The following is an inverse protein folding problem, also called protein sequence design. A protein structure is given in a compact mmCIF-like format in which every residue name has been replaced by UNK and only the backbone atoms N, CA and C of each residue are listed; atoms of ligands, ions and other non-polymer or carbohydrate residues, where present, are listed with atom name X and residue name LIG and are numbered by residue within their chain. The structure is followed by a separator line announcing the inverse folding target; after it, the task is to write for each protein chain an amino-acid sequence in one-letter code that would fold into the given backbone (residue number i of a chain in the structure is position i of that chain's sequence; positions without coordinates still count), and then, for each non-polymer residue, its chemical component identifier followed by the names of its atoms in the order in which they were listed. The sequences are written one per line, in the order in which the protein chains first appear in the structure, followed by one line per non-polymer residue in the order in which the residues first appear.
data_IF_311193138211
#
_entry.id   IF_311193138211
#
_cell.length_a   1.000
_cell.length_b   1.000
_cell.length_c   1.000
_cell.angle_alpha   90.00
_cell.angle_beta   90.00
_cell.angle_gamma   90.00
#
_symmetry.space_group_name_H-M   'P 1'
#
loop_
_entity.id
_entity.type
_entity.pdbx_description
1 polymer ?
#
# COMPACT_ATOMS: atom_id res chain seq x y z
N UNK A 1 10.03 20.62 -23.58
CA UNK A 1 8.89 21.44 -24.18
C UNK A 1 9.42 22.50 -23.12
N UNK A 2 8.92 23.96 -23.90
CA UNK A 2 9.30 25.32 -23.24
C UNK A 2 7.43 26.01 -23.34
N UNK A 3 7.51 26.98 -22.58
CA UNK A 3 6.04 27.82 -22.63
C UNK A 3 6.52 29.19 -22.70
N UNK A 4 5.21 30.31 -23.83
CA UNK A 4 6.24 31.28 -23.78
C UNK A 4 4.82 31.98 -23.74
N UNK A 5 4.55 32.90 -22.78
CA UNK A 5 3.55 34.17 -23.17
C UNK A 5 3.74 34.32 -24.30
N UNK A 6 2.45 35.43 -24.90
CA UNK A 6 1.92 35.97 -26.05
C UNK A 6 2.54 36.98 -26.26
N UNK A 7 3.60 37.47 -25.36
CA UNK A 7 4.73 38.62 -25.44
C UNK A 7 5.96 38.07 -25.86
N UNK A 8 6.14 36.51 -25.84
CA UNK A 8 7.78 35.89 -25.85
C UNK A 8 7.98 35.77 -24.43
N UNK A 9 7.60 35.74 -23.47
CA UNK A 9 8.64 35.70 -22.34
C UNK A 9 8.64 34.45 -21.88
N UNK A 10 9.75 33.48 -21.49
CA UNK A 10 9.67 32.29 -21.42
C UNK A 10 9.03 32.00 -19.76
N UNK A 11 7.97 30.91 -19.78
CA UNK A 11 7.43 30.51 -18.34
C UNK A 11 7.76 29.69 -17.60
N UNK A 12 8.36 29.81 -16.18
CA UNK A 12 9.20 29.21 -15.38
C UNK A 12 8.02 29.26 -13.96
N UNK A 13 7.94 27.63 -13.35
CA UNK A 13 7.31 27.39 -12.48
C UNK A 13 6.37 26.89 -12.62
N UNK A 14 5.22 26.60 -11.72
CA UNK A 14 3.81 26.25 -12.11
C UNK A 14 2.97 27.27 -13.35
N UNK A 15 2.22 26.25 -14.04
CA UNK A 15 1.50 26.67 -15.01
C UNK A 15 -0.11 26.27 -14.92
N UNK A 16 -0.97 26.57 -14.85
CA UNK A 16 -2.20 26.30 -14.98
C UNK A 16 -3.13 26.33 -16.01
N UNK A 17 -3.46 25.26 -16.61
CA UNK A 17 -3.97 25.10 -17.99
C UNK A 17 -5.32 24.94 -18.27
N UNK A 18 -6.25 24.73 -19.52
CA UNK A 18 -7.22 24.06 -19.74
C UNK A 18 -6.75 22.72 -19.66
N UNK A 19 -5.73 22.03 -20.14
CA UNK A 19 -5.04 20.71 -20.51
C UNK A 19 -4.49 20.15 -18.88
N UNK A 20 -4.49 21.10 -17.77
CA UNK A 20 -3.94 21.00 -16.61
C UNK A 20 -3.13 21.88 -15.84
N UNK A 21 -2.03 21.26 -14.76
CA UNK A 21 -1.38 22.14 -14.30
C UNK A 21 -0.25 21.17 -14.37
N UNK A 22 1.03 22.04 -14.78
CA UNK A 22 2.22 22.01 -15.47
C UNK A 22 3.47 22.51 -14.31
N UNK A 23 4.84 21.91 -14.33
CA UNK A 23 5.82 22.57 -13.79
C UNK A 23 7.02 22.63 -14.85
N UNK A 24 7.63 24.18 -14.90
CA UNK A 24 8.29 24.30 -15.72
C UNK A 24 9.73 25.02 -14.64
N UNK A 25 11.14 24.19 -15.28
CA UNK A 25 12.22 24.62 -14.24
C UNK A 25 12.55 25.59 -14.16
N UNK A 26 13.81 26.06 -13.87
CA UNK A 26 14.14 27.56 -13.48
C UNK A 26 15.01 27.82 -15.10
N UNK A 27 15.30 26.89 -16.04
CA UNK A 27 15.88 26.84 -17.68
C UNK A 27 14.34 27.24 -18.53
N UNK A 28 12.97 27.03 -17.79
CA UNK A 28 12.34 26.73 -18.86
C UNK A 28 11.76 25.51 -19.38
N UNK A 29 12.40 24.34 -19.34
CA UNK A 29 12.17 23.03 -19.37
C UNK A 29 10.81 22.31 -18.55
N UNK A 30 10.26 21.65 -19.42
CA UNK A 30 8.95 21.13 -18.93
C UNK A 30 9.28 20.10 -18.47
N UNK A 31 8.83 19.59 -16.83
CA UNK A 31 8.90 18.42 -15.96
C UNK A 31 8.21 17.44 -16.82
N UNK A 32 8.40 16.59 -16.40
CA UNK A 32 8.13 14.78 -16.58
C UNK A 32 8.08 13.84 -15.60
N UNK A 33 7.62 12.71 -15.56
CA UNK A 33 7.63 11.97 -14.71
C UNK A 33 7.42 12.02 -13.06
N UNK A 34 8.02 11.30 -11.92
CA UNK A 34 8.60 11.94 -10.84
C UNK A 34 9.36 13.30 -10.76
N UNK A 35 8.50 14.08 -10.28
CA UNK A 35 9.44 15.24 -9.57
C UNK A 35 9.27 15.53 -7.71
N UNK A 36 10.06 15.98 -7.33
CA UNK A 36 9.63 16.71 -5.46
C UNK A 36 10.00 18.25 -5.96
N UNK A 37 9.06 19.21 -5.82
CA UNK A 37 9.30 20.03 -5.60
C UNK A 37 8.74 21.07 -4.29
N UNK A 38 9.47 22.00 -3.61
CA UNK A 38 8.81 21.92 -2.52
C UNK A 38 8.82 21.29 -1.33
N UNK A 39 9.53 20.46 -1.50
CA UNK A 39 9.20 19.07 -0.53
C UNK A 39 7.91 18.04 -0.48
N UNK A 40 6.82 18.44 -1.67
CA UNK A 40 6.20 17.21 -2.18
C UNK A 40 6.44 16.58 -3.39
N UNK A 41 6.25 15.59 -3.30
CA UNK A 41 6.11 14.45 -4.41
C UNK A 41 4.99 14.56 -5.27
N UNK A 42 5.14 14.59 -6.43
CA UNK A 42 4.47 14.76 -8.02
C UNK A 42 4.95 14.35 -9.23
N UNK A 43 3.64 13.35 -9.89
CA UNK A 43 4.34 12.70 -11.19
C UNK A 43 3.62 13.63 -12.49
N UNK A 44 4.04 13.44 -13.54
CA UNK A 44 3.28 14.37 -14.51
C UNK A 44 4.27 13.64 -15.70
N UNK A 45 2.81 13.10 -16.41
CA UNK A 45 2.43 12.50 -17.85
C UNK A 45 3.51 12.97 -18.90
N UNK A 46 3.66 12.16 -19.96
CA UNK A 46 4.43 12.39 -20.94
C UNK A 46 4.12 13.72 -21.83
N UNK A 47 2.74 13.75 -21.44
CA UNK A 47 2.82 15.30 -22.09
C UNK A 47 2.80 17.05 -21.00
N UNK A 48 3.37 16.61 -19.96
CA UNK A 48 3.80 17.57 -19.00
C UNK A 48 2.34 18.24 -18.05
N UNK A 49 1.24 16.97 -17.90
CA UNK A 49 0.21 17.36 -17.07
C UNK A 49 0.75 16.82 -15.33
N UNK A 50 0.35 17.30 -14.72
CA UNK A 50 0.32 16.79 -13.25
C UNK A 50 -0.66 15.53 -13.26
N UNK A 51 -0.49 14.61 -12.65
CA UNK A 51 -1.68 13.61 -12.38
C UNK A 51 -2.28 13.66 -11.07
N UNK A 52 -3.88 13.66 -11.02
CA UNK A 52 -4.77 13.74 -10.36
C UNK A 52 -5.60 12.24 -9.60
N UNK A 53 -5.64 12.60 -8.09
CA UNK A 53 -6.37 11.06 -8.27
C UNK A 53 -5.85 9.92 -8.15
N UNK A 54 -6.27 8.64 -8.54
CA UNK A 54 -5.05 7.45 -8.22
C UNK A 54 -4.48 7.15 -9.15
N UNK A 55 -3.22 6.79 -9.03
CA UNK A 55 -2.19 5.90 -9.87
C UNK A 55 -1.56 5.14 -9.38
N UNK A 56 -1.23 4.34 -10.69
CA UNK A 56 -0.57 2.57 -9.90
C UNK A 56 0.58 2.81 -10.85
N UNK A 57 1.80 2.36 -10.40
CA UNK A 57 3.31 2.17 -11.01
C UNK A 57 3.64 1.20 -10.44
N UNK A 58 3.42 -0.10 -11.26
CA UNK A 58 4.10 -1.19 -10.67
C UNK A 58 2.87 -2.42 -10.08
N UNK A 59 3.23 -2.60 -8.43
CA UNK A 59 2.34 -2.96 -7.73
C UNK A 59 2.07 -1.97 -6.30
N UNK A 60 2.83 -0.60 -6.71
CA UNK A 60 2.30 0.57 -5.59
C UNK A 60 1.03 1.64 -6.10
N UNK A 61 0.33 1.32 -5.46
CA UNK A 61 -0.57 2.59 -5.90
C UNK A 61 -0.46 3.97 -4.93
N UNK A 62 -0.85 5.83 -5.38
CA UNK A 62 -0.43 6.39 -5.12
C UNK A 62 -1.77 7.05 -5.09
N UNK A 63 -2.22 8.15 -4.32
CA UNK A 63 -3.17 9.36 -4.30
C UNK A 63 -2.42 10.83 -5.21
N UNK A 64 -3.30 11.33 -5.99
CA UNK A 64 -2.10 12.59 -5.95
C UNK A 64 -3.41 13.64 -5.68
N UNK A 65 -3.46 14.42 -4.52
CA UNK A 65 -4.50 15.34 -4.30
C UNK A 65 -4.88 16.46 -5.88
N UNK A 66 -5.75 17.17 -5.11
CA UNK A 66 -5.88 18.44 -6.43
C UNK A 66 -5.30 19.06 -6.58
N UNK A 67 -4.24 19.66 -5.69
CA UNK A 67 -2.78 20.27 -5.90
C UNK A 67 -2.07 19.64 -6.75
N UNK A 68 -2.20 18.40 -7.08
CA UNK A 68 -1.21 17.55 -8.09
C UNK A 68 0.24 16.95 -7.22
N UNK A 69 -0.31 17.21 -5.69
CA UNK A 69 0.81 16.38 -4.83
C UNK A 69 0.26 15.18 -4.54
N UNK A 70 1.35 14.08 -4.13
CA UNK A 70 1.10 12.82 -3.71
C UNK A 70 0.61 13.00 -2.10
N UNK A 71 -0.76 11.73 -1.88
CA UNK A 71 -1.19 12.36 -0.86
C UNK A 71 0.06 11.19 0.26
N UNK A 72 0.28 11.72 1.27
CA UNK A 72 1.25 11.30 2.69
C UNK A 72 0.10 11.04 4.31
N UNK A 73 0.61 9.89 4.59
CA UNK A 73 -0.21 9.81 6.17
C UNK A 73 -1.89 9.65 6.14
N UNK A 74 -2.63 9.70 6.52
CA UNK A 74 -3.65 9.63 6.92
C UNK A 74 -4.34 10.19 5.82
N UNK A 75 -5.46 10.01 4.88
CA UNK A 75 -6.42 10.84 3.64
C UNK A 75 -7.49 10.21 3.50
N UNK A 76 -8.36 11.23 3.48
CA UNK A 76 -10.30 10.47 3.39
C UNK A 76 -10.45 10.78 1.59
N UNK A 77 -10.62 9.68 1.39
CA UNK A 77 -10.74 9.34 -0.31
C UNK A 77 -11.98 8.60 -0.59
N UNK A 78 -13.15 9.50 -1.05
CA UNK A 78 -14.49 8.57 -1.03
C UNK A 78 -14.80 8.12 -0.06
N UNK A 79 -15.12 8.52 1.27
CA UNK A 79 -15.19 7.92 2.29
C UNK A 79 -14.67 7.12 2.99
N UNK A 80 -13.83 7.05 2.53
CA UNK A 80 -12.76 5.83 3.08
C UNK A 80 -11.35 6.48 3.55
N UNK A 81 -10.40 6.77 4.68
CA UNK A 81 -9.48 6.71 5.20
C UNK A 81 -8.52 5.73 4.66
N UNK A 82 -7.71 5.87 3.86
CA UNK A 82 -6.33 5.66 3.34
C UNK A 82 -5.18 6.11 3.88
N UNK A 83 -4.58 5.16 4.25
CA UNK A 83 -2.89 5.65 4.80
C UNK A 83 -1.76 5.41 3.76
N UNK A 84 -1.07 6.28 3.67
CA UNK A 84 0.08 6.41 2.45
C UNK A 84 1.68 6.86 3.27
N UNK A 85 2.53 6.11 2.64
CA UNK A 85 4.14 6.34 3.28
C UNK A 85 4.53 7.70 3.23
N UNK A 86 5.46 8.53 3.77
CA UNK A 86 5.97 9.65 3.42
C UNK A 86 6.63 9.87 1.85
N UNK A 87 6.58 8.44 1.33
CA UNK A 87 6.73 8.81 -0.15
C UNK A 87 5.34 8.37 -0.97
N UNK A 88 4.52 8.49 -0.99
CA UNK A 88 3.10 8.30 -1.20
C UNK A 88 2.49 7.07 -1.69
N UNK A 89 3.40 6.13 -1.25
CA UNK A 89 2.90 4.49 -1.57
C UNK A 89 1.89 4.54 -0.71
N UNK A 90 0.77 3.85 -0.95
CA UNK A 90 -0.54 3.33 -0.31
C UNK A 90 0.11 2.00 0.80
N UNK A 91 -0.32 1.53 1.84
CA UNK A 91 -0.25 0.99 2.51
C UNK A 91 -1.77 0.68 3.20
N UNK A 92 -1.55 -0.48 3.83
CA UNK A 92 -3.23 -1.07 4.13
C UNK A 92 -2.95 -1.68 5.58
N UNK A 93 -3.69 -0.41 6.23
CA UNK A 93 -3.84 -0.98 7.48
C UNK A 93 -4.72 -1.64 7.90
N UNK A 94 -4.28 -2.48 8.62
CA UNK A 94 -5.10 -4.13 8.97
C UNK A 94 -5.58 -4.19 10.39
N UNK A 95 -6.02 -3.93 11.05
CA UNK A 95 -6.95 -3.94 12.41
C UNK A 95 -8.21 -4.67 12.52
N UNK A 96 -8.72 -4.97 13.95
CA UNK A 96 -10.14 -4.76 14.05
C UNK A 96 -10.96 -3.99 13.82
N UNK A 97 -10.50 -2.31 13.83
CA UNK A 97 -11.30 -1.68 12.84
C UNK A 97 -11.08 -1.24 11.98
N UNK A 98 -10.21 -2.39 11.25
CA UNK A 98 -9.63 -1.56 9.72
C UNK A 98 -9.73 -3.39 9.32
N UNK A 99 -11.05 -3.60 8.48
CA UNK A 99 -10.39 -4.93 7.94
C UNK A 99 -9.70 -5.09 6.76
N UNK A 100 -9.25 -6.32 5.92
CA UNK A 100 -8.55 -6.02 4.60
C UNK A 100 -9.56 -5.51 3.54
N UNK A 101 -9.64 -4.16 2.64
CA UNK A 101 -10.14 -4.46 1.84
C UNK A 101 -10.28 -4.91 0.87
N UNK A 102 -11.80 -5.28 -0.09
CA UNK A 102 -12.25 -6.29 -0.73
C UNK A 102 -11.23 -6.09 -1.93
N UNK A 103 -11.15 -5.36 -2.46
CA UNK A 103 -9.95 -5.16 -3.84
C UNK A 103 -8.64 -5.44 -3.45
N UNK A 104 -8.20 -5.85 -2.54
CA UNK A 104 -7.06 -6.20 -2.06
C UNK A 104 -6.67 -8.22 -2.13
N UNK A 105 -5.80 -8.31 -3.18
CA UNK A 105 -5.83 -9.52 -3.68
C UNK A 105 -4.62 -10.22 -2.85
N UNK A 106 -4.36 -11.37 -2.80
CA UNK A 106 -3.21 -11.62 -2.16
C UNK A 106 -2.64 -13.23 -3.15
N UNK A 107 -1.48 -13.19 -3.57
CA UNK A 107 -0.87 -14.18 -4.49
C UNK A 107 -0.21 -15.07 -3.59
N UNK A 108 -0.57 -16.20 -2.81
CA UNK A 108 0.16 -17.11 -1.86
C UNK A 108 1.00 -18.24 -2.68
N UNK A 109 2.24 -18.07 -1.72
CA UNK A 109 3.03 -18.62 -2.74
C UNK A 109 3.51 -19.53 -1.06
N UNK A 110 4.47 -20.63 -1.12
CA UNK A 110 4.43 -21.70 -0.46
C UNK A 110 6.25 -21.07 0.07
N UNK A 111 6.07 -20.95 1.25
CA UNK A 111 7.90 -20.84 1.60
C UNK A 111 8.47 -21.89 2.24
N UNK A 112 8.10 -22.28 3.44
CA UNK A 112 8.29 -23.45 3.97
C UNK A 112 7.16 -24.13 4.72
N UNK A 113 7.19 -25.23 4.61
CA UNK A 113 6.21 -26.68 4.33
C UNK A 113 4.90 -26.28 3.99
N UNK A 114 3.83 -26.23 4.18
CA UNK A 114 2.52 -25.75 4.26
C UNK A 114 2.29 -23.93 4.30
N UNK A 115 3.52 -23.47 4.99
CA UNK A 115 3.07 -21.69 5.02
C UNK A 115 3.63 -21.15 4.08
N UNK A 116 2.12 -20.04 3.97
CA UNK A 116 2.51 -19.54 2.46
C UNK A 116 2.25 -17.76 3.34
N UNK A 117 3.09 -17.18 2.06
CA UNK A 117 3.42 -15.84 2.22
C UNK A 117 2.51 -15.06 0.94
N UNK A 118 2.63 -13.75 0.94
CA UNK A 118 2.21 -13.14 -0.90
C UNK A 118 3.29 -12.89 -1.52
N UNK A 119 2.97 -13.23 -2.70
CA UNK A 119 4.13 -13.46 -3.67
C UNK A 119 5.29 -12.59 -3.64
N UNK A 120 4.48 -10.68 -3.88
CA UNK A 120 5.48 -9.59 -3.27
C UNK A 120 6.31 -9.62 -2.11
N UNK A 121 6.24 -10.58 -1.29
CA UNK A 121 7.22 -10.51 0.13
C UNK A 121 8.13 -11.76 -0.35
N UNK A 122 7.62 -12.76 -1.27
CA UNK A 122 8.48 -14.16 -1.41
C UNK A 122 10.17 -13.81 -1.14
N UNK A 123 10.49 -12.91 -1.67
CA UNK A 123 12.11 -12.65 -2.31
C UNK A 123 12.51 -12.03 -1.58
N UNK A 124 12.43 -10.72 -0.77
CA UNK A 124 12.48 -10.42 0.31
C UNK A 124 12.69 -11.45 1.84
N UNK A 125 11.48 -12.24 1.64
CA UNK A 125 11.76 -12.92 2.98
C UNK A 125 12.81 -14.08 2.71
N UNK A 126 12.68 -14.87 1.41
CA UNK A 126 13.91 -15.82 1.58
C UNK A 126 15.20 -15.18 1.66
N UNK A 127 15.68 -13.93 0.95
CA UNK A 127 16.75 -13.17 1.17
C UNK A 127 16.82 -13.12 2.92
N UNK A 128 16.24 -12.80 3.36
CA UNK A 128 15.61 -12.62 4.74
C UNK A 128 16.59 -14.14 5.55
N UNK A 129 15.97 -14.91 5.28
CA UNK A 129 15.86 -16.42 5.85
C UNK A 129 17.32 -16.75 5.88
N UNK A 130 18.17 -16.49 4.44
CA UNK A 130 18.91 -16.83 4.33
C UNK A 130 20.43 -16.19 4.78
N UNK A 131 20.39 -14.88 4.93
CA UNK A 131 20.93 -13.95 5.89
C UNK A 131 20.83 -14.34 7.14
N UNK A 132 19.62 -14.71 8.04
CA UNK A 132 19.38 -15.29 9.38
C UNK A 132 20.35 -16.44 9.23
N UNK A 133 20.46 -17.74 8.63
CA UNK A 133 20.99 -19.05 8.44
C UNK A 133 22.20 -18.70 8.11
N UNK A 134 23.25 -17.44 7.39
CA UNK A 134 24.49 -17.17 7.29
C UNK A 134 24.99 -17.08 8.68
N UNK A 135 24.41 -16.35 9.65
CA UNK A 135 24.58 -15.65 11.14
C UNK A 135 24.45 -16.22 11.88
N UNK A 136 24.16 -17.89 11.88
CA UNK A 136 23.71 -19.39 12.49
C UNK A 136 22.23 -18.62 13.85
N UNK A 137 21.18 -17.78 13.09
CA UNK A 137 20.16 -17.52 13.40
C UNK A 137 19.19 -18.60 13.35
N UNK A 138 18.77 -19.12 14.28
CA UNK A 138 18.03 -20.10 13.97
C UNK A 138 16.10 -19.47 13.89
N UNK A 139 15.32 -19.61 13.06
CA UNK A 139 13.30 -19.27 13.42
C UNK A 139 12.90 -19.99 12.85
N UNK A 140 11.70 -19.93 13.23
CA UNK A 140 10.24 -20.84 13.55
C UNK A 140 9.28 -20.38 12.92
N UNK A 141 8.71 -20.46 11.47
CA UNK A 141 7.75 -20.15 11.29
C UNK A 141 6.27 -20.37 11.76
N UNK A 142 5.99 -19.74 12.26
CA UNK A 142 4.67 -19.57 13.37
C UNK A 142 2.89 -19.85 12.14
N UNK A 143 3.63 -18.96 11.66
CA UNK A 143 2.16 -18.93 11.39
C UNK A 143 2.26 -17.99 9.37
N UNK A 144 1.53 -18.59 8.20
CA UNK A 144 1.73 -18.04 7.40
C UNK A 144 0.51 -17.40 6.80
N UNK A 145 0.33 -16.94 5.74
CA UNK A 145 -0.98 -16.41 4.99
C UNK A 145 -2.23 -17.43 5.20
N UNK A 146 -3.55 -17.14 5.85
CA UNK A 146 -4.31 -17.85 5.37
C UNK A 146 -5.75 -17.36 5.03
N UNK A 147 -6.11 -18.39 4.22
CA UNK A 147 -8.02 -18.06 3.44
C UNK A 147 -9.11 -17.56 4.86
N UNK A 148 -10.21 -16.81 4.65
CA UNK A 148 -10.83 -16.94 5.50
C UNK A 148 -11.37 -17.97 5.72
N UNK A 149 -11.54 -18.89 4.64
CA UNK A 149 -12.15 -20.28 5.16
C UNK A 149 -11.43 -21.01 6.34
N UNK A 150 -9.81 -20.55 6.52
CA UNK A 150 -9.17 -21.85 6.89
C UNK A 150 -9.15 -20.90 8.66
N UNK A 151 -9.41 -19.82 8.32
CA UNK A 151 -9.42 -19.01 9.77
C UNK A 151 -10.62 -19.43 10.08
N UNK A 152 -11.78 -19.39 9.53
CA UNK A 152 -13.01 -19.73 10.38
C UNK A 152 -12.96 -21.46 11.06
N UNK A 153 -12.45 -22.40 10.07
CA UNK A 153 -12.47 -24.23 10.81
C UNK A 153 -11.17 -24.22 11.63
N UNK A 154 -10.17 -22.79 11.50
CA UNK A 154 -9.66 -23.34 13.09
C UNK A 154 -10.35 -22.34 14.24
N UNK A 155 -11.08 -21.33 13.84
CA UNK A 155 -12.00 -20.63 15.46
C UNK A 155 -13.02 -21.95 15.62
N UNK A 156 -13.37 -22.70 14.38
CA UNK A 156 -14.58 -23.36 14.79
C UNK A 156 -14.23 -24.45 15.57
N UNK A 157 -12.96 -24.78 15.32
CA UNK A 157 -12.66 -26.23 15.97
C UNK A 157 -11.75 -26.05 17.53
N UNK A 158 -11.60 -24.48 17.98
CA UNK A 158 -11.26 -23.83 19.16
C UNK A 158 -12.48 -23.68 19.80
N UNK A 159 -13.55 -23.69 19.25
CA UNK A 159 -14.72 -23.35 19.25
C UNK A 159 -15.30 -24.32 20.20
N UNK A 160 -14.73 -25.66 19.48
CA UNK A 160 -15.27 -26.72 19.95
C UNK A 160 -14.39 -27.49 21.29
N UNK A 161 -13.03 -27.00 21.52
CA UNK A 161 -12.25 -27.94 21.64
C UNK A 161 -12.45 -26.89 23.15
N UNK A 162 -12.71 -26.03 23.14
CA UNK A 162 -12.81 -25.08 24.48
C UNK A 162 -14.13 -25.38 25.17
N UNK A 163 -15.28 -25.34 24.09
CA UNK A 163 -16.70 -26.11 25.22
C UNK A 163 -16.69 -27.92 25.93
N UNK A 164 -15.68 -28.24 25.19
CA UNK A 164 -15.40 -29.70 26.08
C UNK A 164 -14.09 -29.29 27.14
N UNK A 165 -13.16 -28.53 26.78
CA UNK A 165 -12.12 -28.49 28.29
C UNK A 165 -13.06 -27.57 28.97
N UNK A 166 -13.79 -26.62 28.94
CA UNK A 166 -13.82 -25.64 30.09
C UNK A 166 -15.48 -25.52 30.19
N UNK A 167 -16.46 -26.70 30.10
CA UNK A 167 -17.76 -27.09 29.98
C UNK A 167 -18.48 -25.83 29.65
N UNK A 168 -18.19 -24.79 28.74
CA UNK A 168 -18.90 -23.63 27.99
C UNK A 168 -19.96 -23.65 27.22
N UNK A 169 -20.99 -22.99 27.09
CA UNK A 169 -21.46 -22.99 26.03
C UNK A 169 -21.33 -22.74 24.75
N UNK A 170 -21.36 -22.38 23.70
CA UNK A 170 -20.75 -21.91 22.07
C UNK A 170 -20.40 -20.55 22.36
N UNK A 171 -21.24 -19.26 22.94
CA UNK A 171 -20.90 -18.18 22.83
C UNK A 171 -19.88 -17.43 23.22
N UNK A 172 -19.86 -18.30 24.96
CA UNK A 172 -18.45 -17.77 25.40
C UNK A 172 -17.45 -18.67 25.26
N UNK A 173 -17.93 -20.31 24.30
CA UNK A 173 -16.49 -20.89 24.05
C UNK A 173 -15.81 -20.09 22.96
N UNK A 174 -16.93 -19.46 21.92
CA UNK A 174 -16.10 -18.87 20.64
C UNK A 174 -15.64 -17.61 21.46
N UNK A 175 -16.50 -16.33 22.15
CA UNK A 175 -15.33 -15.22 22.87
C UNK A 175 -14.27 -15.62 23.20
N UNK A 176 -13.29 -17.06 24.01
CA UNK A 176 -12.73 -17.54 24.43
C UNK A 176 -11.77 -17.93 23.31
N UNK A 177 -12.24 -18.40 22.38
CA UNK A 177 -11.25 -18.62 21.60
C UNK A 177 -10.54 -17.44 20.63
N UNK A 178 -11.37 -16.39 20.63
CA UNK A 178 -10.59 -15.39 19.87
C UNK A 178 -9.78 -14.09 21.11
N UNK A 179 -9.81 -14.48 21.85
CA UNK A 179 -8.78 -14.45 22.87
C UNK A 179 -7.19 -14.81 22.39
#
# INVERSE_FOLDING_TARGET
RYHFSDEGVMHTGWLTSEDGLRYYQADGAMVTAWQEIGGKRYYFGENGAATIGWYQEGEYNYYFLSDGSAAVGPTEIDGETHFFTPKGMEVILVNAAHPIPSYYTVNPVIVVDWHRVDQRCYEPLMQMLSDCSGAGIEYIFNCGYRTMQEQTDILEKRTQEHMKEFDLDFDEARKKALE
#
